data_IF_225003255225
#
_entry.id   IF_225003255225
#
_cell.length_a   1.000
_cell.length_b   1.000
_cell.length_c   1.000
_cell.angle_alpha   90.00
_cell.angle_beta   90.00
_cell.angle_gamma   90.00
#
_symmetry.space_group_name_H-M   'P 1'
#
loop_
_entity.id
_entity.type
_entity.pdbx_description
1 polymer ?
#
# COMPACT_ATOMS: atom_id res chain seq x y z
N UNK A 1 3.40 -9.22 -21.38
CA UNK A 1 3.92 -8.02 -21.21
C UNK A 1 3.11 -7.31 -19.52
N UNK A 2 2.19 -7.05 -19.31
CA UNK A 2 1.13 -6.46 -18.06
C UNK A 2 1.66 -7.50 -17.05
N UNK A 3 1.92 -9.01 -17.79
CA UNK A 3 1.91 -9.74 -16.40
C UNK A 3 3.25 -9.47 -15.79
N UNK A 4 4.11 -9.58 -16.44
CA UNK A 4 5.86 -9.08 -15.56
C UNK A 4 5.50 -8.20 -14.81
N UNK A 5 4.82 -6.54 -15.35
CA UNK A 5 5.18 -5.57 -14.76
C UNK A 5 4.48 -5.56 -13.62
N UNK A 6 2.97 -6.33 -13.29
CA UNK A 6 2.23 -6.25 -12.33
C UNK A 6 2.86 -7.49 -10.95
N UNK A 7 3.72 -8.59 -11.94
CA UNK A 7 4.77 -9.20 -10.72
C UNK A 7 5.52 -8.70 -10.31
N UNK A 8 6.06 -7.66 -11.07
CA UNK A 8 7.50 -7.00 -10.15
C UNK A 8 7.05 -5.91 -9.36
N UNK A 9 5.67 -5.38 -9.00
CA UNK A 9 4.88 -4.82 -8.08
C UNK A 9 4.84 -6.12 -7.03
N UNK A 10 4.01 -6.56 -7.54
CA UNK A 10 3.25 -8.00 -6.47
C UNK A 10 4.88 -8.73 -5.95
N UNK A 11 5.84 -8.92 -6.93
CA UNK A 11 7.08 -9.81 -6.03
C UNK A 11 7.69 -9.03 -5.33
N UNK A 12 7.42 -7.49 -5.22
CA UNK A 12 8.41 -6.99 -4.39
C UNK A 12 7.67 -6.77 -2.61
N UNK A 13 5.90 -7.27 -3.01
CA UNK A 13 5.61 -7.38 -1.62
C UNK A 13 5.77 -8.98 -0.98
N UNK A 14 5.81 -10.07 -1.99
CA UNK A 14 6.39 -11.36 -1.60
C UNK A 14 8.06 -11.07 -1.24
N UNK A 15 8.60 -10.79 -1.74
CA UNK A 15 10.48 -10.41 -1.56
C UNK A 15 10.11 -9.61 -0.02
N UNK A 16 9.85 -9.00 0.63
CA UNK A 16 9.61 -8.85 2.00
C UNK A 16 8.98 -9.46 3.07
N UNK A 17 7.67 -10.43 2.30
CA UNK A 17 7.90 -11.51 3.71
C UNK A 17 9.13 -12.97 3.47
N UNK A 18 9.61 -12.45 2.77
CA UNK A 18 10.42 -13.28 2.81
C UNK A 18 11.84 -12.94 3.40
N UNK A 19 12.11 -11.70 3.51
CA UNK A 19 13.31 -10.93 4.45
C UNK A 19 12.76 -10.94 6.05
N UNK A 20 11.65 -10.57 6.17
CA UNK A 20 10.69 -11.00 7.62
C UNK A 20 10.77 -12.19 7.96
N UNK A 21 11.02 -13.56 7.57
CA UNK A 21 10.87 -15.05 8.11
C UNK A 21 12.11 -15.01 8.71
N UNK A 22 11.48 -15.11 10.23
CA UNK A 22 12.75 -15.64 10.97
C UNK A 22 12.82 -16.92 10.51
N UNK A 23 13.59 -17.49 10.96
CA UNK A 23 13.99 -18.90 11.01
C UNK A 23 13.05 -19.56 11.19
N UNK A 24 12.37 -20.59 10.76
CA UNK A 24 11.33 -21.83 10.77
C UNK A 24 12.05 -22.51 11.89
N UNK A 25 12.01 -22.08 13.11
CA UNK A 25 11.79 -23.19 14.16
C UNK A 25 11.13 -24.49 13.84
N UNK A 26 11.82 -25.32 13.16
CA UNK A 26 11.49 -26.93 12.73
C UNK A 26 10.43 -26.94 14.38
N UNK A 27 9.33 -27.26 14.24
CA UNK A 27 8.49 -27.38 15.28
C UNK A 27 8.66 -29.13 15.20
N UNK A 28 9.56 -29.30 16.73
CA UNK A 28 9.24 -31.15 16.55
C UNK A 28 8.08 -32.07 16.28
N UNK A 29 8.12 -33.07 14.99
CA UNK A 29 6.90 -33.51 15.41
C UNK A 29 6.39 -34.18 16.84
N UNK A 30 5.25 -34.39 17.39
CA UNK A 30 4.93 -34.34 18.20
C UNK A 30 4.16 -35.81 17.95
N UNK A 31 5.12 -36.92 17.89
CA UNK A 31 4.60 -38.24 18.01
C UNK A 31 5.01 -38.25 19.25
N UNK A 32 3.54 -38.98 19.82
CA UNK A 32 3.24 -39.32 21.61
C UNK A 32 1.88 -38.44 21.70
N UNK A 33 0.88 -39.30 21.81
CA UNK A 33 -0.28 -39.46 22.63
C UNK A 33 0.19 -38.71 23.72
N UNK A 34 0.21 -37.52 24.29
CA UNK A 34 0.14 -36.46 25.58
C UNK A 34 -1.00 -35.99 25.66
N UNK A 35 -1.09 -36.18 26.81
CA UNK A 35 -2.94 -35.77 27.11
C UNK A 35 -2.77 -34.15 27.09
N UNK A 36 -3.43 -33.72 26.03
CA UNK A 36 -4.18 -32.53 25.86
C UNK A 36 -3.96 -31.66 27.12
N UNK A 37 -4.26 -31.77 27.69
CA UNK A 37 -4.22 -31.32 29.09
C UNK A 37 -2.98 -30.14 29.74
N UNK A 38 -1.82 -31.18 29.24
CA UNK A 38 -1.09 -30.29 29.38
C UNK A 38 -0.14 -29.30 28.50
N UNK A 39 -0.81 -29.01 27.28
CA UNK A 39 -0.51 -28.29 26.09
C UNK A 39 -1.13 -26.97 26.52
N UNK A 40 -1.78 -26.13 27.90
CA UNK A 40 -2.66 -25.20 28.21
C UNK A 40 -2.55 -25.13 29.45
N UNK A 41 -1.37 -24.16 29.78
CA UNK A 41 -0.87 -24.03 30.65
C UNK A 41 -1.91 -22.86 31.27
N UNK A 42 -2.66 -22.10 32.41
CA UNK A 42 -3.31 -21.64 32.42
C UNK A 42 -2.72 -20.62 33.32
N UNK A 43 -2.64 -19.19 32.25
CA UNK A 43 -1.63 -17.81 32.29
C UNK A 43 -2.84 -17.07 32.97
N UNK A 44 -2.29 -16.55 34.59
CA UNK A 44 -2.55 -15.84 35.22
C UNK A 44 -2.04 -13.86 34.38
N UNK A 45 -2.86 -13.75 33.91
CA UNK A 45 -2.35 -12.37 32.97
C UNK A 45 -2.96 -11.50 34.17
N UNK A 46 -2.11 -10.63 34.56
CA UNK A 46 -1.90 -9.37 35.47
C UNK A 46 -2.22 -8.00 34.36
N UNK A 47 -3.49 -6.97 34.50
CA UNK A 47 -3.75 -5.81 34.11
C UNK A 47 -2.58 -4.92 33.79
N UNK A 48 -2.46 -4.53 33.00
CA UNK A 48 -1.49 -3.71 32.55
C UNK A 48 -1.85 -2.59 31.67
N UNK A 49 -1.26 -1.31 32.12
CA UNK A 49 -1.53 0.50 31.44
C UNK A 49 -0.92 0.49 30.70
N UNK A 50 0.63 -0.02 30.57
CA UNK A 50 1.70 0.13 29.86
C UNK A 50 0.91 0.13 28.45
N UNK A 51 1.23 1.34 27.88
CA UNK A 51 1.23 1.32 25.86
C UNK A 51 2.17 0.67 25.52
N UNK A 52 1.33 -0.24 24.42
CA UNK A 52 1.83 -1.27 23.94
C UNK A 52 2.02 -0.73 22.71
N UNK A 53 3.18 -0.37 22.26
CA UNK A 53 3.49 -0.31 20.80
C UNK A 53 3.12 -1.59 20.00
N UNK A 54 2.20 -1.21 19.04
CA UNK A 54 1.98 -2.13 18.26
C UNK A 54 2.04 -2.09 16.49
N UNK A 55 3.35 -2.14 16.31
CA UNK A 55 4.22 -1.48 14.64
C UNK A 55 2.58 -2.11 13.80
N UNK A 56 2.54 -1.43 12.90
CA UNK A 56 1.56 -1.87 11.63
C UNK A 56 0.27 -2.49 12.15
N UNK A 57 -0.14 -1.94 13.58
CA UNK A 57 -1.68 -2.36 13.92
C UNK A 57 -2.56 -1.49 14.61
N UNK A 58 -3.44 -1.20 14.14
CA UNK A 58 -4.03 0.25 15.26
C UNK A 58 -4.81 1.05 13.89
N UNK A 59 -5.13 2.50 14.60
CA UNK A 59 -5.69 3.56 14.14
C UNK A 59 -5.11 4.14 13.31
N UNK A 60 -5.28 4.91 11.45
CA UNK A 60 -4.27 5.68 10.94
C UNK A 60 -5.27 6.63 10.74
N UNK A 61 -4.36 8.15 10.51
CA UNK A 61 -4.62 9.50 10.00
C UNK A 61 -4.79 9.01 8.53
N UNK A 62 -5.70 9.85 7.62
CA UNK A 62 -5.74 9.76 6.47
C UNK A 62 -5.47 10.98 5.89
N UNK A 63 -4.34 11.72 5.20
CA UNK A 63 -4.06 12.38 4.41
C UNK A 63 -4.41 12.69 2.98
N UNK A 64 -4.77 13.42 2.32
CA UNK A 64 -5.07 13.51 0.60
C UNK A 64 -4.16 14.82 0.16
N UNK A 65 -3.28 14.75 -0.18
CA UNK A 65 -2.99 15.07 -1.59
C UNK A 65 -3.27 15.60 -3.08
N UNK A 66 -2.65 16.67 -3.75
CA UNK A 66 -2.91 16.71 -5.03
C UNK A 66 -1.42 16.53 -5.64
N UNK A 67 -1.50 15.74 -6.79
CA UNK A 67 -0.30 15.66 -6.81
C UNK A 67 0.16 16.92 -8.12
N UNK A 68 -0.94 17.73 -8.59
CA UNK A 68 -0.07 18.60 -9.31
C UNK A 68 -0.65 20.09 -8.25
N UNK A 69 -0.71 20.01 -7.34
CA UNK A 69 -0.55 21.14 -6.67
C UNK A 69 0.56 21.12 -5.87
N UNK A 70 1.79 21.68 -6.04
CA UNK A 70 3.08 21.54 -5.77
C UNK A 70 2.89 22.41 -4.72
N UNK A 71 3.93 22.30 -3.41
CA UNK A 71 4.30 23.38 -2.93
C UNK A 71 2.79 23.47 -1.39
N UNK A 72 1.82 22.44 -1.03
CA UNK A 72 1.39 22.35 -0.02
C UNK A 72 1.89 22.14 1.33
N UNK A 73 1.53 22.97 2.56
CA UNK A 73 1.93 22.57 3.09
C UNK A 73 1.64 21.23 3.95
N UNK A 74 3.11 20.90 4.82
CA UNK A 74 2.97 19.06 5.08
C UNK A 74 2.80 19.05 6.51
N UNK A 75 1.75 18.39 6.92
CA UNK A 75 1.80 18.51 8.41
C UNK A 75 1.47 17.00 9.03
N UNK A 76 1.40 16.92 10.09
CA UNK A 76 1.18 15.81 11.34
C UNK A 76 -0.02 16.51 12.09
N UNK A 77 -1.13 15.75 11.78
CA UNK A 77 -2.38 16.07 12.97
C UNK A 77 -2.38 14.93 14.20
N UNK A 78 -1.82 13.78 13.88
CA UNK A 78 -1.67 13.44 14.59
C UNK A 78 -0.06 12.55 15.49
N UNK A 79 0.39 13.16 16.49
CA UNK A 79 1.81 12.37 16.48
C UNK A 79 1.70 10.97 17.40
N UNK A 80 0.49 10.56 17.48
CA UNK A 80 0.38 9.19 18.52
C UNK A 80 0.31 7.96 17.66
N UNK A 81 -0.33 8.41 16.39
CA UNK A 81 -0.60 7.07 15.30
C UNK A 81 1.30 6.71 14.69
N UNK A 82 1.20 5.87 14.52
CA UNK A 82 2.51 5.04 13.93
C UNK A 82 2.44 4.98 12.36
N UNK A 83 1.04 4.79 11.63
CA UNK A 83 0.50 4.49 10.67
C UNK A 83 -0.17 6.10 10.08
N UNK A 84 0.12 5.93 8.65
CA UNK A 84 -0.65 6.80 7.87
C UNK A 84 -1.37 6.38 6.57
N UNK A 85 -2.61 6.72 6.18
CA UNK A 85 -2.83 6.47 4.64
C UNK A 85 -2.45 7.59 3.95
N UNK A 86 -2.07 7.61 3.16
CA UNK A 86 -1.56 9.05 2.24
C UNK A 86 -2.20 8.61 0.85
N UNK A 87 -3.80 9.20 0.54
CA UNK A 87 -3.86 9.50 -0.68
C UNK A 87 -3.35 10.56 -2.02
N UNK A 88 -3.01 10.32 -2.94
CA UNK A 88 -2.45 11.11 -3.84
C UNK A 88 -3.41 11.15 -5.03
N UNK A 89 -3.94 12.25 -5.19
CA UNK A 89 -4.51 12.19 -6.37
C UNK A 89 -3.99 12.81 -7.82
N UNK A 90 -3.93 11.98 -8.61
CA UNK A 90 -3.06 11.89 -9.70
C UNK A 90 -3.95 12.52 -10.74
N UNK A 91 -5.46 12.77 -10.71
CA UNK A 91 -6.57 13.16 -12.04
C UNK A 91 -6.31 14.35 -12.91
N UNK A 92 -5.37 15.23 -12.19
CA UNK A 92 -4.95 16.27 -13.30
C UNK A 92 -4.07 15.65 -14.29
N UNK A 93 -3.34 14.36 -14.18
CA UNK A 93 -2.57 13.79 -15.11
C UNK A 93 -3.30 12.58 -16.25
N UNK A 94 -5.26 12.68 -16.19
CA UNK A 94 -5.42 11.84 -17.14
C UNK A 94 -5.32 11.83 -18.13
N UNK A 95 -4.94 12.59 -19.06
CA UNK A 95 -4.54 12.56 -20.42
C UNK A 95 -3.07 13.33 -20.68
N UNK A 96 -2.56 13.03 -19.87
CA UNK A 96 -0.33 13.25 -19.79
C UNK A 96 -0.23 12.44 -18.90
N UNK A 97 1.73 11.98 -19.09
CA UNK A 97 2.13 11.57 -18.31
C UNK A 97 2.53 12.61 -17.16
N UNK A 98 2.68 12.21 -15.66
CA UNK A 98 3.06 12.50 -14.28
C UNK A 98 4.15 13.57 -14.51
N UNK A 99 3.93 15.29 -14.48
CA UNK A 99 4.89 15.74 -14.49
C UNK A 99 6.13 15.36 -13.86
N UNK A 100 7.53 15.84 -14.02
CA UNK A 100 8.83 15.55 -12.95
C UNK A 100 8.63 16.69 -11.61
N UNK A 101 8.17 17.71 -11.87
CA UNK A 101 7.76 18.51 -10.40
C UNK A 101 6.68 18.02 -9.18
N UNK A 102 6.16 17.16 -10.20
CA UNK A 102 4.73 16.37 -9.91
C UNK A 102 4.98 14.86 -8.94
N UNK A 103 6.24 14.57 -9.92
CA UNK A 103 6.92 12.88 -9.25
C UNK A 103 7.72 13.79 -7.96
N UNK A 104 8.41 14.97 -7.98
CA UNK A 104 9.33 15.57 -7.24
C UNK A 104 8.39 15.66 -5.96
N UNK A 105 7.60 16.21 -6.14
CA UNK A 105 5.88 16.54 -4.91
C UNK A 105 5.71 15.42 -4.29
N UNK A 106 5.84 14.19 -4.91
CA UNK A 106 5.35 13.18 -4.13
C UNK A 106 6.50 12.58 -3.43
N UNK A 107 8.12 12.44 -4.16
CA UNK A 107 8.95 12.31 -3.47
C UNK A 107 8.95 12.91 -2.05
N UNK A 108 8.74 14.49 -2.07
CA UNK A 108 9.11 15.07 -1.04
C UNK A 108 7.50 14.78 0.35
N UNK A 109 6.31 14.80 -0.20
CA UNK A 109 5.21 14.19 0.96
C UNK A 109 5.59 12.87 1.46
N UNK A 110 6.61 11.54 0.81
CA UNK A 110 7.00 10.50 1.20
C UNK A 110 8.24 10.83 2.20
N UNK A 111 9.37 11.66 1.69
CA UNK A 111 10.28 11.87 2.53
C UNK A 111 10.18 12.78 4.12
N UNK A 112 8.80 13.62 4.10
CA UNK A 112 8.08 14.39 4.95
C UNK A 112 7.83 12.87 6.11
N UNK A 113 6.69 12.01 5.89
CA UNK A 113 6.31 11.06 6.57
C UNK A 113 7.09 10.19 6.99
N UNK A 114 8.13 9.89 6.47
CA UNK A 114 9.92 9.18 6.59
C UNK A 114 9.91 9.74 7.69
N UNK A 115 10.23 11.00 7.71
CA UNK A 115 11.42 11.58 8.93
C UNK A 115 10.47 11.74 10.00
N UNK A 116 8.95 11.98 9.86
CA UNK A 116 8.00 11.84 11.07
C UNK A 116 7.95 10.02 11.58
N UNK A 117 9.02 9.35 10.78
CA UNK A 117 8.75 7.63 11.25
C UNK A 117 8.06 7.26 11.56
N UNK A 118 6.65 7.55 10.59
CA UNK A 118 5.80 7.35 10.22
C UNK A 118 5.88 6.34 9.10
N UNK A 119 4.87 4.99 9.51
CA UNK A 119 4.86 3.96 8.45
C UNK A 119 3.55 4.19 7.47
N UNK A 120 3.66 4.25 6.18
CA UNK A 120 2.80 4.63 5.14
C UNK A 120 2.07 3.29 4.57
N UNK A 121 0.87 3.83 3.66
CA UNK A 121 -0.03 3.40 3.16
C UNK A 121 -0.32 4.11 2.12
N UNK A 122 -0.28 3.60 0.63
CA UNK A 122 -0.37 4.67 0.19
C UNK A 122 -1.61 4.23 -0.71
N UNK A 123 -1.90 5.22 -1.44
CA UNK A 123 -2.91 5.36 -2.14
C UNK A 123 -3.56 6.48 -3.49
N UNK A 124 -2.95 5.59 -4.57
CA UNK A 124 -3.02 6.69 -5.84
C UNK A 124 -4.56 6.78 -6.39
N UNK A 125 -4.72 7.88 -7.28
CA UNK A 125 -6.09 8.09 -7.46
C UNK A 125 -6.22 8.86 -8.78
N UNK A 126 -7.47 8.56 -9.41
CA UNK A 126 -7.36 9.76 -10.62
C UNK A 126 -8.79 10.58 -9.97
N UNK A 127 -9.89 9.95 -9.19
CA UNK A 127 -10.82 9.91 -8.64
C UNK A 127 -10.64 10.21 -7.28
N UNK A 128 -11.52 10.98 -6.89
CA UNK A 128 -11.97 11.42 -5.14
C UNK A 128 -13.07 11.33 -4.80
N UNK A 129 -13.86 11.33 -5.57
CA UNK A 129 -15.80 11.40 -5.51
C UNK A 129 -16.59 10.38 -6.04
N UNK A 130 -15.64 9.36 -6.71
CA UNK A 130 -16.88 8.34 -6.24
C UNK A 130 -17.26 7.79 -7.94
N UNK A 131 -16.14 8.56 -8.98
CA UNK A 131 -16.81 8.83 -10.37
C UNK A 131 -15.12 8.56 -11.41
N UNK A 132 -15.13 7.22 -11.07
CA UNK A 132 -13.60 6.49 -11.81
C UNK A 132 -13.70 6.52 -13.57
N UNK A 133 -14.91 6.13 -13.06
CA UNK A 133 -15.65 5.53 -14.94
C UNK A 133 -15.18 7.05 -15.68
N UNK A 134 -15.35 8.21 -15.24
CA UNK A 134 -15.33 9.53 -15.74
C UNK A 134 -14.15 9.65 -16.21
N UNK A 135 -13.09 9.47 -14.70
CA UNK A 135 -12.33 10.64 -14.37
C UNK A 135 -10.66 9.69 -14.72
N UNK A 136 -11.06 8.30 -14.90
CA UNK A 136 -9.72 7.61 -15.17
C UNK A 136 -9.11 7.97 -16.90
N UNK A 137 -7.59 7.53 -16.83
CA UNK A 137 -7.47 8.13 -18.33
C UNK A 137 -8.33 7.45 -19.27
N UNK A 138 -8.25 7.51 -20.76
CA UNK A 138 -9.13 7.38 -21.88
C UNK A 138 -8.34 6.09 -22.15
N UNK A 139 -7.02 5.42 -21.92
CA UNK A 139 -6.21 4.54 -22.45
C UNK A 139 -5.54 3.70 -21.37
N UNK A 140 -5.56 2.68 -21.62
CA UNK A 140 -4.87 1.58 -20.46
C UNK A 140 -3.23 1.98 -20.50
N UNK A 141 -2.44 2.53 -21.52
CA UNK A 141 -1.11 2.76 -21.96
C UNK A 141 -0.65 3.58 -21.02
N UNK A 142 -1.42 4.66 -20.78
CA UNK A 142 -1.27 6.17 -19.55
C UNK A 142 -1.28 5.11 -17.97
N UNK A 143 -2.24 4.73 -18.51
CA UNK A 143 -2.55 3.61 -16.71
C UNK A 143 -0.73 3.16 -16.75
N UNK A 144 -0.64 2.54 -17.77
CA UNK A 144 0.61 1.79 -17.27
C UNK A 144 2.19 2.57 -17.27
N UNK A 145 1.98 3.77 -17.78
CA UNK A 145 2.89 4.92 -17.61
C UNK A 145 3.13 5.08 -16.35
N UNK A 146 1.50 5.87 -15.81
CA UNK A 146 1.82 6.34 -14.13
C UNK A 146 2.19 5.54 -13.41
N UNK A 147 1.76 4.02 -13.34
CA UNK A 147 2.10 3.04 -12.65
C UNK A 147 3.47 2.90 -12.40
N UNK A 148 4.29 3.15 -13.84
CA UNK A 148 5.90 2.91 -13.84
C UNK A 148 6.20 4.10 -13.44
N UNK A 149 5.87 5.34 -13.73
CA UNK A 149 6.49 6.40 -13.18
C UNK A 149 6.24 6.39 -11.18
N UNK A 150 5.23 6.22 -11.00
CA UNK A 150 4.87 6.07 -9.40
C UNK A 150 5.68 4.90 -9.41
N UNK A 151 5.60 3.76 -9.71
CA UNK A 151 6.45 2.53 -8.93
C UNK A 151 8.19 2.77 -9.23
N UNK A 152 8.53 3.80 -9.58
CA UNK A 152 9.79 4.27 -9.60
C UNK A 152 10.06 4.67 -8.71
N UNK A 153 9.20 6.39 -7.50
CA UNK A 153 9.14 6.48 -6.47
C UNK A 153 8.63 5.82 -5.22
N UNK A 154 7.95 4.67 -5.65
CA UNK A 154 7.70 4.07 -4.65
C UNK A 154 9.00 3.31 -4.13
N UNK A 155 9.60 2.20 -5.23
CA UNK A 155 10.64 1.83 -4.96
C UNK A 155 11.99 2.83 -4.04
N UNK A 156 12.05 4.21 -4.31
CA UNK A 156 12.90 4.79 -3.35
C UNK A 156 12.82 4.99 -1.72
N UNK A 157 11.16 4.51 -1.82
CA UNK A 157 10.75 4.67 -0.37
C UNK A 157 10.39 3.15 0.69
N UNK A 158 10.82 2.11 0.15
CA UNK A 158 9.86 0.86 -0.22
C UNK A 158 9.88 0.49 1.33
N UNK A 159 11.05 0.63 2.20
CA UNK A 159 11.59 0.46 3.50
C UNK A 159 10.55 0.82 4.66
N UNK A 160 9.73 2.14 4.12
CA UNK A 160 8.69 2.89 4.64
C UNK A 160 7.80 2.55 4.37
N UNK A 161 7.40 1.93 3.51
CA UNK A 161 5.94 2.00 2.82
C UNK A 161 5.22 0.46 3.53
N UNK A 162 4.67 0.57 3.93
CA UNK A 162 3.41 -0.92 4.66
C UNK A 162 2.76 -1.29 4.01
N UNK A 163 2.40 -0.78 3.10
CA UNK A 163 0.84 -1.27 1.95
C UNK A 163 0.73 -0.10 0.88
N UNK A 164 0.22 -0.56 -0.54
CA UNK A 164 -0.46 0.42 -1.85
C UNK A 164 -1.14 -0.24 -1.80
N UNK A 165 -2.34 0.71 -1.65
CA UNK A 165 -3.61 0.04 -1.96
C UNK A 165 -4.29 0.49 -3.36
N UNK A 166 -4.70 -0.47 -3.60
CA UNK A 166 -5.39 -0.42 -5.00
C UNK A 166 -4.28 -0.15 -5.95
N UNK A 167 -4.88 0.15 -7.43
CA UNK A 167 -4.02 -0.08 -8.93
C UNK A 167 -4.31 1.17 -9.52
N UNK A 168 -4.71 2.29 -8.51
CA UNK A 168 -4.99 4.00 -9.41
C UNK A 168 -6.56 4.07 -9.92
N UNK A 169 -7.12 2.67 -10.95
CA UNK A 169 -8.04 3.08 -11.58
C UNK A 169 -9.41 2.83 -10.93
N UNK A 170 -10.57 2.75 -11.08
CA UNK A 170 -11.73 2.81 -10.56
C UNK A 170 -12.29 4.05 -9.51
N UNK A 171 -12.98 4.03 -8.53
CA UNK A 171 -13.61 4.35 -8.07
C UNK A 171 -12.33 4.70 -6.49
N UNK A 172 -12.09 6.11 -5.85
CA UNK A 172 -11.04 6.15 -5.44
C UNK A 172 -9.95 5.39 -5.40
N UNK A 173 -9.67 4.59 -6.62
CA UNK A 173 -8.28 3.99 -6.82
C UNK A 173 -8.75 2.38 -6.29
N UNK A 174 -9.64 2.39 -6.08
CA UNK A 174 -10.17 0.88 -5.73
C UNK A 174 -10.25 -0.30 -6.90
N UNK A 175 -10.25 -0.57 -7.75
CA UNK A 175 -10.41 -0.80 -8.99
C UNK A 175 -12.12 -0.96 -9.21
N UNK A 176 -12.82 -1.12 -8.29
CA UNK A 176 -14.42 -1.20 -8.72
C UNK A 176 -15.43 0.12 -9.35
N UNK A 177 -15.69 -0.03 -10.06
CA UNK A 177 -16.40 1.22 -11.77
C UNK A 177 -15.33 2.14 -12.24
N UNK A 178 -14.57 0.93 -12.60
CA UNK A 178 -13.60 1.44 -13.51
C UNK A 178 -13.91 0.46 -15.26
N UNK A 179 -13.37 1.00 -15.87
CA UNK A 179 -13.77 0.71 -17.65
C UNK A 179 -13.26 -0.53 -17.83
N UNK A 180 -11.59 -0.22 -16.88
CA UNK A 180 -10.82 -1.65 -17.41
C UNK A 180 -10.88 -2.85 -16.09
N UNK A 181 -11.75 -2.94 -15.39
CA UNK A 181 -12.33 -4.10 -14.39
C UNK A 181 -12.27 -5.36 -15.26
N UNK A 182 -12.65 -5.32 -16.69
CA UNK A 182 -12.93 -6.52 -17.26
C UNK A 182 -11.40 -6.93 -18.08
N UNK A 183 -10.49 -6.22 -18.02
CA UNK A 183 -9.22 -6.91 -17.99
C UNK A 183 -8.55 -7.07 -17.80
N UNK A 184 -8.50 -6.67 -16.22
CA UNK A 184 -7.65 -6.91 -14.75
C UNK A 184 -8.22 -8.40 -14.75
N UNK A 185 -9.40 -8.32 -14.36
CA UNK A 185 -10.41 -9.85 -14.38
C UNK A 185 -9.72 -11.02 -14.94
N UNK A 186 -9.76 -11.02 -16.28
CA UNK A 186 -9.05 -12.04 -16.91
C UNK A 186 -7.66 -12.27 -16.58
N UNK A 187 -6.70 -11.64 -15.81
CA UNK A 187 -5.29 -11.76 -15.45
C UNK A 187 -5.46 -12.28 -14.31
N UNK A 188 -6.34 -12.17 -13.36
CA UNK A 188 -6.30 -13.08 -12.13
C UNK A 188 -6.72 -14.10 -12.10
N UNK A 189 -7.78 -14.83 -13.02
CA UNK A 189 -8.02 -16.30 -13.15
C UNK A 189 -7.55 -16.90 -13.70
N UNK A 190 -6.17 -16.20 -14.60
CA UNK A 190 -5.45 -17.53 -15.24
C UNK A 190 -4.20 -17.35 -14.11
N UNK A 191 -4.25 -17.15 -13.24
CA UNK A 191 -3.03 -17.51 -12.14
C UNK A 191 -3.29 -18.40 -11.55
N UNK A 192 -4.63 -18.74 -11.32
CA UNK A 192 -5.10 -20.28 -10.95
C UNK A 192 -5.00 -21.28 -11.22
N UNK A 193 -4.51 -21.61 -12.62
CA UNK A 193 -4.54 -22.72 -13.28
C UNK A 193 -3.04 -23.28 -13.48
#
# INVERSE_FOLDING_TARGET
>A
MWREKIKSILSWQKGREAKGRAEKKEFPELRGKQDKKELFQKAILQESRKAIQNPGCGWYHLYTFNAAQTGEPLYIACEEEELVLLRIDIGAFRDKPISEPSLEWIRRILAFFREKRKGMILRFSYDLEGKGLEKEPGSIRLVEEHMQQIGEVIREYADDIFAVQGILIGNWGEMHGSRYLTCLLYTSDAADD
#
